data_IF_817947650225
#
_entry.id   IF_817947650225
#
_cell.length_a   1.000
_cell.length_b   1.000
_cell.length_c   1.000
_cell.angle_alpha   90.00
_cell.angle_beta   90.00
_cell.angle_gamma   90.00
#
_symmetry.space_group_name_H-M   'P 1'
#
loop_
_entity.id
_entity.type
_entity.pdbx_description
1 polymer ?
#
# COMPACT_ATOMS: atom_id res chain seq x y z
N UNK A 1 28.49 25.12 12.02
CA UNK A 1 27.12 24.55 12.18
C UNK A 1 27.47 22.92 11.37
N UNK A 2 27.32 21.60 11.86
CA UNK A 2 27.49 20.36 11.46
C UNK A 2 26.37 20.60 10.84
N UNK A 3 27.14 19.84 8.83
CA UNK A 3 26.15 19.62 8.41
C UNK A 3 25.97 18.25 8.08
N UNK A 4 26.23 17.25 8.82
CA UNK A 4 26.45 16.11 8.46
C UNK A 4 24.48 15.56 8.89
N UNK A 5 24.26 14.89 8.23
CA UNK A 5 23.23 13.89 8.03
C UNK A 5 23.40 12.59 8.75
N UNK A 6 23.06 12.24 9.98
CA UNK A 6 22.94 11.26 10.87
C UNK A 6 21.97 10.27 9.95
N UNK A 7 21.99 8.74 9.86
CA UNK A 7 21.45 8.08 9.55
C UNK A 7 19.94 7.69 10.74
N UNK A 8 18.68 7.64 10.22
CA UNK A 8 17.80 7.54 11.54
C UNK A 8 17.04 6.30 11.64
N UNK A 9 17.00 5.85 12.59
CA UNK A 9 16.60 4.43 12.50
C UNK A 9 15.05 3.97 12.63
N UNK A 10 14.51 3.60 12.01
CA UNK A 10 12.78 3.90 12.46
C UNK A 10 12.64 2.51 13.17
N UNK A 11 11.82 2.90 14.44
CA UNK A 11 11.39 1.97 15.60
C UNK A 11 9.56 1.28 15.48
N UNK A 12 9.29 0.72 15.32
CA UNK A 12 7.88 0.39 15.13
C UNK A 12 7.44 -0.09 14.10
N UNK A 13 5.89 -0.44 13.89
CA UNK A 13 5.57 -0.20 12.64
C UNK A 13 4.28 0.02 12.95
N UNK A 14 3.42 0.37 11.90
CA UNK A 14 1.57 0.40 12.35
C UNK A 14 0.91 -1.10 12.26
N UNK A 15 0.37 -1.63 12.87
CA UNK A 15 -0.18 -2.79 12.61
C UNK A 15 -1.18 -2.59 11.82
N UNK A 16 -1.52 -3.45 10.91
CA UNK A 16 -2.96 -3.61 10.17
C UNK A 16 -3.35 -5.10 10.35
N UNK A 17 -4.71 -5.36 10.19
CA UNK A 17 -5.37 -7.13 9.61
C UNK A 17 -4.55 -7.44 8.77
N UNK A 18 -4.01 -7.22 8.02
CA UNK A 18 -3.33 -7.67 7.28
C UNK A 18 -1.59 -7.84 7.23
N UNK A 19 -0.75 -7.04 7.93
CA UNK A 19 0.11 -7.16 8.41
C UNK A 19 0.09 -6.11 9.03
N UNK A 20 1.41 -5.96 8.59
CA UNK A 20 2.04 -3.87 9.13
C UNK A 20 2.65 -3.10 7.98
N UNK A 21 2.54 -1.86 8.23
CA UNK A 21 3.13 -1.10 7.23
C UNK A 21 4.16 0.00 7.73
N UNK A 22 5.60 0.14 7.68
CA UNK A 22 6.58 1.03 8.12
C UNK A 22 6.51 2.12 7.40
N UNK A 23 6.36 3.39 7.98
CA UNK A 23 6.12 4.61 7.20
C UNK A 23 7.63 4.98 7.25
N UNK A 24 8.65 5.09 5.99
CA UNK A 24 10.18 5.19 6.52
C UNK A 24 10.02 6.59 6.10
N UNK A 25 9.28 7.52 5.07
CA UNK A 25 9.45 8.76 4.66
C UNK A 25 8.05 9.29 4.61
N UNK A 26 7.70 10.80 5.35
CA UNK A 26 6.74 11.43 5.24
C UNK A 26 7.40 12.79 5.02
N UNK A 27 6.69 13.77 4.30
CA UNK A 27 7.04 14.90 3.83
C UNK A 27 5.72 15.82 3.52
N UNK A 28 5.55 16.80 3.37
CA UNK A 28 4.43 17.70 2.77
C UNK A 28 4.45 17.43 1.28
N UNK A 29 5.24 16.60 0.68
CA UNK A 29 5.50 16.34 -0.73
C UNK A 29 5.38 14.99 -1.09
N UNK A 30 6.19 14.02 -0.69
CA UNK A 30 6.02 12.83 -0.39
C UNK A 30 6.13 11.78 0.65
N UNK A 31 5.75 10.27 0.64
CA UNK A 31 5.58 9.69 1.01
C UNK A 31 5.96 8.08 1.05
N UNK A 32 6.88 7.59 1.46
CA UNK A 32 7.52 6.53 1.83
C UNK A 32 6.75 5.58 2.82
N UNK A 33 6.67 4.04 2.19
CA UNK A 33 6.35 3.01 2.73
C UNK A 33 6.75 1.79 2.68
N UNK A 34 6.93 0.84 3.65
CA UNK A 34 6.90 -0.31 3.26
C UNK A 34 5.51 -1.51 3.97
N UNK A 35 5.15 -1.78 2.95
CA UNK A 35 3.89 -2.91 3.66
C UNK A 35 4.24 -4.37 3.22
N UNK A 36 4.08 -4.68 4.72
CA UNK A 36 4.31 -6.82 4.96
C UNK A 36 3.18 -7.60 5.34
N UNK A 37 2.80 -8.49 4.38
CA UNK A 37 1.57 -9.01 4.39
C UNK A 37 2.25 -10.61 4.80
N UNK A 38 1.43 -10.86 5.93
CA UNK A 38 1.81 -12.07 6.61
C UNK A 38 1.49 -13.52 6.05
N UNK A 39 0.41 -13.78 5.48
CA UNK A 39 -0.27 -14.27 4.74
C UNK A 39 -0.78 -14.48 3.64
N UNK A 40 -1.09 -15.54 2.68
CA UNK A 40 -1.56 -14.99 1.76
C UNK A 40 -3.25 -15.24 1.71
N UNK A 41 -3.41 -14.16 1.10
CA UNK A 41 -5.05 -13.88 1.10
C UNK A 41 -5.41 -12.77 1.50
N UNK A 42 -4.42 -12.15 2.62
CA UNK A 42 -4.22 -10.98 3.49
C UNK A 42 -4.81 -10.01 2.58
N UNK A 43 -5.46 -9.01 2.39
CA UNK A 43 -5.81 -7.95 1.62
C UNK A 43 -6.07 -6.61 1.85
N UNK A 44 -5.76 -5.48 1.69
CA UNK A 44 -6.32 -4.20 1.85
C UNK A 44 -7.74 -4.07 1.74
N UNK A 45 -7.98 -3.17 2.09
CA UNK A 45 -9.60 -2.32 1.57
C UNK A 45 -9.56 -2.26 -0.11
N UNK A 46 -10.61 -2.69 -0.29
CA UNK A 46 -10.97 -1.52 -2.03
C UNK A 46 -11.16 -0.22 -1.67
N UNK A 47 -10.42 0.56 -2.03
CA UNK A 47 -10.21 1.95 -1.98
C UNK A 47 -10.00 3.39 -3.00
N UNK A 48 -9.95 4.28 -2.81
CA UNK A 48 -9.29 5.45 -3.48
C UNK A 48 -8.52 6.51 -3.09
N UNK A 49 -8.17 7.49 -3.92
CA UNK A 49 -7.86 8.31 -3.05
C UNK A 49 -7.61 9.36 -4.06
N UNK A 50 -8.22 10.71 -3.72
CA UNK A 50 -8.42 11.39 -4.93
C UNK A 50 -7.71 12.14 -5.59
N UNK A 51 -6.72 12.47 -4.20
CA UNK A 51 -5.71 13.03 -4.79
C UNK A 51 -3.92 12.67 -4.68
N UNK A 52 -3.62 11.65 -3.68
CA UNK A 52 -2.34 10.99 -3.97
C UNK A 52 -2.74 10.12 -5.16
N UNK A 53 -1.50 10.18 -5.48
CA UNK A 53 -0.74 9.44 -6.27
C UNK A 53 0.26 8.32 -5.89
N UNK A 54 0.24 7.47 -6.40
CA UNK A 54 1.04 5.92 -5.37
C UNK A 54 1.84 5.22 -6.97
N UNK A 55 2.98 4.70 -6.51
CA UNK A 55 3.47 3.51 -6.98
C UNK A 55 4.26 2.40 -6.29
N UNK A 56 4.03 1.17 -6.65
CA UNK A 56 4.45 -0.06 -5.76
C UNK A 56 5.17 -0.91 -6.44
N UNK A 57 5.96 -1.14 -6.13
CA UNK A 57 7.48 -1.94 -6.20
C UNK A 57 7.61 -3.32 -5.14
N UNK A 58 7.36 -4.30 -6.04
CA UNK A 58 7.03 -6.03 -5.35
C UNK A 58 8.76 -6.25 -5.06
N UNK A 59 8.79 -6.11 -3.43
CA UNK A 59 10.16 -6.82 -2.76
C UNK A 59 10.41 -7.74 -3.06
N UNK A 60 9.37 -8.59 -2.79
CA UNK A 60 9.45 -9.88 -2.53
C UNK A 60 7.91 -10.66 -2.32
N UNK A 61 8.03 -11.86 -2.92
CA UNK A 61 6.40 -12.97 -2.71
C UNK A 61 5.60 -12.08 -3.81
N UNK A 62 4.25 -12.50 -3.65
CA UNK A 62 3.55 -12.48 -5.31
C UNK A 62 1.91 -11.67 -4.26
N UNK A 63 1.98 -10.52 -5.51
CA UNK A 63 0.33 -10.60 -5.30
C UNK A 63 -0.25 -10.20 -6.28
N UNK A 64 -1.83 -9.65 -6.10
CA UNK A 64 -2.45 -9.60 -6.83
C UNK A 64 -3.16 -7.91 -6.54
N UNK A 65 -3.20 -7.15 -7.83
CA UNK A 65 -3.58 -6.02 -7.66
C UNK A 65 -5.03 -6.04 -8.43
N UNK A 66 -6.43 -5.64 -7.55
CA UNK A 66 -7.65 -5.68 -7.85
C UNK A 66 -8.03 -4.10 -8.22
N UNK A 67 -8.55 -3.89 -9.65
CA UNK A 67 -8.51 -2.28 -9.44
C UNK A 67 -9.87 -1.84 -10.53
N UNK A 68 -10.58 -0.86 -10.33
CA UNK A 68 -11.53 -0.97 -11.01
C UNK A 68 -11.34 0.60 -12.38
N UNK A 69 -10.77 0.47 -13.46
CA UNK A 69 -11.27 1.33 -14.51
C UNK A 69 -11.94 2.30 -14.24
N UNK A 70 -11.56 3.14 -14.07
CA UNK A 70 -12.21 4.55 -14.10
C UNK A 70 -13.28 5.02 -15.78
N UNK A 71 -12.24 4.57 -16.78
CA UNK A 71 -12.99 4.31 -17.94
C UNK A 71 -14.29 3.89 -18.84
N UNK A 72 -14.24 2.19 -18.05
CA UNK A 72 -15.12 1.45 -18.36
C UNK A 72 -15.97 0.95 -17.00
N UNK A 73 -15.72 1.37 -16.03
CA UNK A 73 -16.12 1.09 -14.51
C UNK A 73 -16.44 -0.63 -14.31
N UNK A 74 -15.18 -1.49 -14.97
CA UNK A 74 -14.93 -2.27 -14.94
C UNK A 74 -14.05 -2.77 -14.10
N UNK A 75 -14.12 -4.11 -13.07
CA UNK A 75 -12.71 -4.50 -12.11
C UNK A 75 -12.14 -5.03 -13.20
N UNK A 76 -10.74 -5.30 -12.74
CA UNK A 76 -9.71 -5.74 -13.21
C UNK A 76 -8.81 -6.80 -12.51
N UNK A 77 -7.97 -7.57 -12.56
CA UNK A 77 -6.92 -8.77 -11.76
C UNK A 77 -5.69 -8.18 -12.87
N UNK A 78 -4.74 -8.17 -12.00
CA UNK A 78 -3.65 -8.50 -12.55
C UNK A 78 -2.40 -8.94 -11.13
N UNK A 79 -1.65 -10.03 -11.64
CA UNK A 79 -0.69 -10.32 -11.23
C UNK A 79 0.34 -9.88 -10.61
N UNK A 80 0.89 -9.35 -9.63
CA UNK A 80 2.52 -9.09 -9.75
C UNK A 80 3.53 -9.88 -8.78
N UNK A 81 4.75 -9.68 -9.75
CA UNK A 81 5.54 -10.55 -8.82
C UNK A 81 6.59 -9.75 -8.42
N UNK A 82 7.29 -10.78 -8.01
CA UNK A 82 8.95 -9.82 -7.50
C UNK A 82 9.56 -8.96 -8.30
N UNK A 83 9.81 -7.53 -7.97
CA UNK A 83 10.49 -6.57 -9.22
C UNK A 83 9.16 -5.91 -10.22
N UNK A 84 8.04 -6.35 -9.91
CA UNK A 84 7.12 -5.69 -10.58
C UNK A 84 6.88 -4.23 -10.27
N UNK A 85 6.40 -3.28 -11.36
CA UNK A 85 5.80 -2.28 -10.63
C UNK A 85 4.68 -1.58 -11.00
N UNK A 86 4.26 -0.95 -10.28
CA UNK A 86 2.70 -0.75 -10.17
C UNK A 86 1.98 0.61 -10.10
N UNK A 87 1.05 1.39 -11.11
CA UNK A 87 0.99 2.65 -10.50
C UNK A 87 -0.46 2.54 -10.21
N UNK A 88 -0.80 3.17 -9.46
CA UNK A 88 -2.46 3.93 -9.09
C UNK A 88 -2.66 5.16 -9.16
N UNK A 89 -2.99 5.42 -10.14
CA UNK A 89 -3.13 7.07 -10.42
C UNK A 89 -4.34 7.40 -9.36
N UNK A 90 -4.32 8.94 -8.80
CA UNK A 90 -5.62 9.34 -8.40
C UNK A 90 -6.90 8.83 -9.22
N UNK A 91 -7.71 8.81 -7.85
CA UNK A 91 -9.59 8.45 -8.53
C UNK A 91 -9.50 6.94 -8.63
N UNK A 92 -8.60 5.82 -9.13
CA UNK A 92 -8.91 4.88 -9.65
C UNK A 92 -8.71 3.93 -8.35
N UNK A 93 -10.35 3.42 -8.18
CA UNK A 93 -10.17 2.10 -6.80
C UNK A 93 -9.50 1.31 -6.95
N UNK A 94 -8.82 0.76 -6.40
CA UNK A 94 -7.71 -0.31 -6.12
C UNK A 94 -7.74 -1.33 -4.92
N UNK A 95 -6.75 -2.47 -4.94
CA UNK A 95 -7.18 -3.49 -3.35
C UNK A 95 -5.53 -4.29 -3.75
N UNK A 96 -5.23 -4.46 -2.65
CA UNK A 96 -4.13 -5.46 -2.76
C UNK A 96 -4.13 -6.53 -2.13
N UNK A 97 -4.26 -7.76 -2.75
CA UNK A 97 -4.17 -8.92 -2.10
C UNK A 97 -2.83 -10.02 -2.08
N UNK A 98 -2.41 -10.47 -1.03
CA UNK A 98 -0.91 -11.07 -1.06
C UNK A 98 -1.54 -12.57 -1.76
N UNK A 99 -0.34 -12.76 -2.45
CA UNK A 99 -0.73 -14.00 -2.91
C UNK A 99 0.31 -15.14 -2.37
N UNK A 100 1.11 -14.98 -1.69
CA UNK A 100 2.18 -15.73 -1.01
C UNK A 100 2.17 -15.05 0.33
N UNK A 101 2.66 -15.86 1.32
CA UNK A 101 3.02 -15.76 2.50
C UNK A 101 4.04 -14.92 2.89
N UNK A 102 4.13 -14.11 3.88
CA UNK A 102 5.81 -13.16 3.98
C UNK A 102 5.76 -12.65 2.68
N UNK A 103 4.77 -11.82 2.00
CA UNK A 103 5.19 -10.61 0.95
C UNK A 103 4.95 -9.68 1.23
N UNK A 104 6.01 -8.68 0.75
CA UNK A 104 6.33 -7.43 0.74
C UNK A 104 6.31 -6.35 -0.08
N UNK A 105 5.80 -5.39 -0.06
CA UNK A 105 5.72 -4.33 -1.33
C UNK A 105 6.20 -2.93 -0.35
N UNK A 106 6.95 -2.05 -1.39
CA UNK A 106 7.44 -0.72 -1.57
C UNK A 106 6.50 0.19 -2.07
N UNK A 107 5.59 1.45 -1.48
CA UNK A 107 5.15 2.31 -2.14
C UNK A 107 5.54 3.87 -1.98
N UNK A 108 6.25 4.63 -2.53
CA UNK A 108 5.89 6.04 -2.82
C UNK A 108 4.83 6.42 -3.49
N UNK A 109 4.44 7.73 -3.00
CA UNK A 109 3.34 8.15 -2.82
C UNK A 109 3.74 10.26 -3.14
N UNK A 110 2.95 10.64 -3.31
CA UNK A 110 2.80 11.90 -2.84
C UNK A 110 2.44 12.18 -1.45
N UNK A 111 2.09 13.20 -0.96
CA UNK A 111 1.74 13.41 0.26
C UNK A 111 0.28 12.56 1.09
N UNK A 112 0.74 11.86 2.01
CA UNK A 112 -0.68 11.04 2.70
C UNK A 112 -1.29 11.89 3.45
N UNK A 113 -2.45 11.72 3.58
CA UNK A 113 -3.82 12.17 3.81
C UNK A 113 -4.84 11.48 4.33
N UNK A 114 -4.95 11.53 5.92
CA UNK A 114 -6.03 10.23 5.88
C UNK A 114 -7.30 10.46 5.49
N UNK A 115 -7.67 11.95 5.65
CA UNK A 115 -9.10 12.56 4.52
C UNK A 115 -8.89 12.41 3.28
N UNK A 116 -8.09 11.62 2.64
CA UNK A 116 -7.77 11.37 0.97
C UNK A 116 -8.03 10.12 0.94
N UNK A 117 -8.90 9.29 1.63
CA UNK A 117 -9.18 8.11 1.58
C UNK A 117 -10.28 7.33 1.60
N UNK A 118 -11.10 7.64 0.77
CA UNK A 118 -12.83 6.78 0.36
C UNK A 118 -12.38 5.21 0.51
N UNK A 119 -13.34 4.56 1.24
CA UNK A 119 -13.24 3.54 1.44
C UNK A 119 -14.44 2.83 0.05
N UNK A 120 -14.56 1.63 -0.43
CA UNK A 120 -15.18 0.93 -1.49
C UNK A 120 -15.83 -0.32 -1.04
N UNK A 121 -15.05 -0.98 -0.34
CA UNK A 121 -15.29 -2.57 0.10
C UNK A 121 -14.42 -2.47 1.08
N UNK A 122 -14.31 -3.19 2.34
CA UNK A 122 -13.75 -3.93 3.34
C UNK A 122 -12.39 -5.08 2.32
N UNK A 123 -11.19 -4.72 3.79
CA UNK A 123 -10.18 -5.79 3.76
C UNK A 123 -9.81 -5.73 5.01
N UNK A 124 -8.40 -6.66 5.44
CA UNK A 124 -8.53 -7.39 6.51
C UNK A 124 -7.95 -5.54 7.52
N UNK A 125 -8.01 -4.65 7.12
CA UNK A 125 -7.58 -3.34 7.99
C UNK A 125 -8.92 -3.02 8.48
N UNK A 126 -9.88 -3.66 8.15
CA UNK A 126 -11.27 -3.60 9.08
C UNK A 126 -11.45 -4.67 9.93
N UNK A 127 -11.16 -5.77 9.87
CA UNK A 127 -11.06 -6.57 11.01
C UNK A 127 -10.72 -6.23 12.28
N UNK A 128 -11.55 -7.09 13.58
CA UNK A 128 -10.80 -6.80 14.50
C UNK A 128 -9.52 -7.35 15.18
N UNK A 129 -8.56 -6.38 15.84
CA UNK A 129 -6.85 -6.34 15.90
C UNK A 129 -6.59 -7.82 16.47
N UNK A 130 -7.82 -8.75 16.76
CA UNK A 130 -6.83 -9.90 18.08
C UNK A 130 -7.99 -11.08 17.25
N UNK A 131 -8.31 -10.99 15.94
CA UNK A 131 -8.68 -11.81 14.63
C UNK A 131 -7.60 -12.49 14.14
#
# INVERSE_FOLDING_TARGET
MDNKTEPTRLSGAVQKGWGYELIWATTNDYCGKIMFFNKAGNKTSMHFHKEKDETWFVNSGQFKVRYIDTKDSMLYEKDLNEGDVWHNPPLMPHQLVAMADESSITEVSTADSVEDNFRIGPGDSQAPANE
#
